data_IF_574987619637
#
_entry.id   IF_574987619637
#
_cell.length_a   1.000
_cell.length_b   1.000
_cell.length_c   1.000
_cell.angle_alpha   90.00
_cell.angle_beta   90.00
_cell.angle_gamma   90.00
#
_symmetry.space_group_name_H-M   'P 1'
#
loop_
_entity.id
_entity.type
_entity.pdbx_description
1 polymer ?
#
# COMPACT_ATOMS: atom_id res chain seq x y z
N UNK A 1 20.86 16.86 34.59
CA UNK A 1 19.92 15.92 33.91
C UNK A 1 19.61 16.35 32.55
N UNK A 2 20.60 15.17 31.06
CA UNK A 2 20.44 15.91 30.14
C UNK A 2 18.63 15.87 29.27
N UNK A 3 18.45 16.73 28.52
CA UNK A 3 16.95 16.84 27.76
C UNK A 3 16.35 15.63 27.73
N UNK A 4 15.13 14.75 28.05
CA UNK A 4 14.53 14.04 27.45
C UNK A 4 14.28 14.01 25.96
N UNK A 5 13.76 15.02 25.61
CA UNK A 5 13.35 15.43 24.18
C UNK A 5 14.88 15.63 23.05
N UNK A 6 15.80 15.83 22.92
CA UNK A 6 17.09 15.64 22.74
C UNK A 6 17.81 14.14 22.65
N UNK A 7 17.94 13.63 23.93
CA UNK A 7 18.50 12.36 23.88
C UNK A 7 17.64 11.52 23.41
N UNK A 8 16.02 11.68 23.15
CA UNK A 8 15.46 10.84 21.93
C UNK A 8 15.78 10.70 20.72
N UNK A 9 15.91 11.96 20.45
CA UNK A 9 16.22 12.27 19.03
C UNK A 9 17.95 11.91 18.06
N UNK A 10 18.53 12.06 19.62
CA UNK A 10 19.89 11.57 18.93
C UNK A 10 19.53 9.47 18.59
N UNK A 11 19.21 9.27 19.59
CA UNK A 11 18.59 7.80 19.44
C UNK A 11 18.38 7.55 18.12
N UNK A 12 16.91 8.29 17.77
CA UNK A 12 16.72 7.76 16.29
C UNK A 12 17.38 8.45 15.29
N UNK A 13 18.31 9.46 15.31
CA UNK A 13 19.22 9.61 13.99
C UNK A 13 20.23 8.76 14.04
N UNK A 14 20.54 7.99 15.16
CA UNK A 14 21.53 7.12 15.04
C UNK A 14 20.78 5.76 14.75
N UNK A 15 19.71 5.44 15.19
CA UNK A 15 18.79 4.23 14.52
C UNK A 15 18.83 4.60 12.98
N UNK A 16 18.76 5.43 12.38
CA UNK A 16 18.23 6.01 10.80
C UNK A 16 20.19 5.56 10.86
N UNK A 17 20.84 6.09 10.70
CA UNK A 17 22.00 5.70 9.92
C UNK A 17 22.58 4.01 10.30
N UNK A 18 21.92 3.22 10.88
CA UNK A 18 22.38 1.74 11.00
C UNK A 18 21.15 0.67 9.89
N UNK A 19 19.94 1.93 9.71
CA UNK A 19 18.77 0.90 8.67
C UNK A 19 19.33 0.22 7.60
N UNK A 20 19.82 0.80 6.71
CA UNK A 20 20.09 -0.53 5.71
C UNK A 20 21.60 -1.03 5.83
N UNK A 21 22.26 -1.41 6.94
CA UNK A 21 23.19 -1.90 7.04
C UNK A 21 23.02 -3.01 8.22
N UNK A 22 22.33 -2.61 9.50
CA UNK A 22 22.34 -3.51 10.53
C UNK A 22 20.81 -3.41 11.44
N UNK A 23 19.89 -3.69 10.74
CA UNK A 23 18.90 -3.35 10.82
C UNK A 23 17.95 -3.65 12.30
N UNK A 24 19.08 -4.91 12.50
CA UNK A 24 19.34 -5.42 14.69
C UNK A 24 19.52 -4.06 15.32
N UNK A 25 20.39 -3.49 14.98
CA UNK A 25 21.27 -2.32 15.78
C UNK A 25 20.45 -1.12 15.29
N UNK A 26 19.87 -0.85 14.32
CA UNK A 26 18.73 -0.03 14.14
C UNK A 26 17.57 0.32 14.94
N UNK A 27 16.86 -1.12 15.50
CA UNK A 27 16.25 -1.64 16.29
C UNK A 27 16.21 -1.38 17.53
N UNK A 28 17.53 -1.48 18.16
CA UNK A 28 17.84 -1.23 19.70
C UNK A 28 18.10 0.34 19.68
N UNK A 29 18.46 0.86 18.94
CA UNK A 29 18.75 2.61 18.78
C UNK A 29 17.32 2.88 19.06
N UNK A 30 16.25 2.51 18.06
CA UNK A 30 14.40 2.87 18.19
C UNK A 30 14.11 2.84 19.64
N UNK A 31 14.41 1.38 19.67
CA UNK A 31 13.91 1.00 21.56
C UNK A 31 14.21 2.09 22.58
N UNK A 32 15.34 2.57 22.30
CA UNK A 32 15.76 2.94 23.38
C UNK A 32 15.47 4.51 23.32
N UNK A 33 15.24 4.78 22.17
CA UNK A 33 14.68 6.29 21.58
C UNK A 33 13.23 6.27 22.72
N UNK A 34 12.44 5.16 22.49
CA UNK A 34 10.97 5.22 22.62
C UNK A 34 11.18 4.92 24.22
N UNK A 35 12.16 4.45 25.10
CA UNK A 35 12.62 4.05 26.78
C UNK A 35 12.69 5.90 27.00
N UNK A 36 13.58 6.55 26.60
CA UNK A 36 13.45 7.82 26.73
C UNK A 36 12.54 9.01 26.67
N UNK A 37 11.78 8.83 25.45
CA UNK A 37 10.62 8.78 25.43
C UNK A 37 9.47 8.82 26.92
N UNK A 38 9.65 7.52 27.22
CA UNK A 38 8.88 6.92 28.09
C UNK A 38 9.33 8.04 29.24
N UNK A 39 10.37 7.89 29.69
CA UNK A 39 10.96 8.91 30.70
C UNK A 39 11.15 10.10 30.75
N UNK A 40 10.81 10.88 30.00
CA UNK A 40 10.79 12.10 29.93
C UNK A 40 8.97 12.44 30.19
N UNK A 41 8.23 11.60 29.63
CA UNK A 41 6.14 11.64 29.88
C UNK A 41 6.31 11.51 30.96
N UNK A 42 7.23 10.51 31.89
CA UNK A 42 6.52 10.24 33.28
C UNK A 42 6.87 11.75 33.77
N UNK A 43 7.74 12.18 33.77
CA UNK A 43 8.13 13.84 34.23
C UNK A 43 7.86 15.13 33.84
N UNK A 44 7.35 15.09 32.20
CA UNK A 44 6.26 15.92 31.97
C UNK A 44 5.36 15.15 30.82
N UNK A 45 4.30 14.91 31.90
CA UNK A 45 3.20 14.03 31.02
C UNK A 45 2.21 15.46 30.51
N UNK A 46 2.68 16.24 29.79
CA UNK A 46 2.01 17.40 29.24
C UNK A 46 2.55 17.91 27.72
N UNK A 47 3.78 17.01 28.06
CA UNK A 47 4.84 17.23 26.59
C UNK A 47 4.19 16.77 25.38
N UNK A 48 3.46 17.68 24.26
CA UNK A 48 3.42 17.47 23.02
C UNK A 48 4.87 16.37 22.23
N UNK A 49 5.73 17.17 22.22
CA UNK A 49 6.93 16.83 21.37
C UNK A 49 7.65 15.32 22.09
N UNK A 50 7.05 14.76 23.17
CA UNK A 50 7.71 13.52 23.69
C UNK A 50 6.67 12.53 23.48
N UNK A 51 5.26 13.16 23.57
CA UNK A 51 4.17 12.09 23.03
C UNK A 51 4.31 11.62 21.59
N UNK A 52 4.21 12.70 20.71
CA UNK A 52 4.07 12.79 19.43
C UNK A 52 5.44 11.80 18.70
N UNK A 53 7.00 12.51 19.12
CA UNK A 53 7.97 11.25 19.09
C UNK A 53 7.84 10.05 19.59
N UNK A 54 7.69 9.70 20.41
CA UNK A 54 7.29 8.24 20.71
C UNK A 54 6.28 7.59 20.07
N UNK A 55 5.28 8.08 19.66
CA UNK A 55 4.25 8.02 18.57
C UNK A 55 4.47 7.55 17.08
N UNK A 56 5.49 8.29 17.03
CA UNK A 56 6.14 8.15 15.35
C UNK A 56 7.15 7.24 15.42
N UNK A 57 8.01 7.01 16.12
CA UNK A 57 9.17 5.83 16.20
C UNK A 57 8.21 4.60 16.36
N UNK A 58 7.39 4.58 17.33
CA UNK A 58 6.34 3.13 17.18
C UNK A 58 5.98 3.38 15.97
N UNK A 59 5.43 3.77 15.59
CA UNK A 59 4.76 3.45 14.27
C UNK A 59 6.03 3.14 12.87
N UNK A 60 7.04 3.46 12.96
CA UNK A 60 8.30 3.24 11.94
C UNK A 60 8.45 2.10 12.35
N UNK A 61 8.75 1.50 13.44
CA UNK A 61 9.34 0.52 13.82
C UNK A 61 8.15 -0.60 13.07
N UNK A 62 7.05 -0.63 13.76
CA UNK A 62 5.71 -1.32 13.27
C UNK A 62 5.61 -1.51 11.92
N UNK A 63 6.06 -0.52 10.96
CA UNK A 63 5.65 -0.54 9.33
C UNK A 63 6.96 -0.61 8.39
N UNK A 64 8.01 0.15 8.90
CA UNK A 64 9.29 -0.44 8.14
C UNK A 64 9.34 -1.75 7.81
N UNK A 65 9.48 -2.03 6.44
CA UNK A 65 9.96 -2.99 5.71
C UNK A 65 11.14 -4.12 6.40
N UNK A 66 12.14 -3.19 6.62
CA UNK A 66 13.48 -3.82 7.36
C UNK A 66 13.74 -4.02 8.89
N UNK A 67 12.26 -3.39 9.70
CA UNK A 67 12.39 -3.48 10.90
C UNK A 67 11.59 -4.60 11.65
N UNK A 68 10.57 -4.67 10.63
CA UNK A 68 9.31 -6.22 11.04
C UNK A 68 9.91 -7.32 11.43
N UNK A 69 10.75 -7.58 10.46
CA UNK A 69 11.05 -9.38 10.66
C UNK A 69 12.11 -9.09 11.89
N UNK A 70 12.78 -7.76 12.33
CA UNK A 70 13.21 -8.11 14.05
C UNK A 70 12.41 -7.54 14.97
N UNK A 71 11.20 -7.44 14.78
CA UNK A 71 10.26 -7.57 16.26
C UNK A 71 10.24 -9.03 17.36
N UNK A 72 10.60 -8.12 18.86
CA UNK A 72 10.37 -9.36 19.42
C UNK A 72 9.39 -9.66 20.17
N UNK A 73 7.94 -8.82 19.38
CA UNK A 73 6.62 -9.32 19.81
C UNK A 73 5.40 -9.26 18.97
N UNK A 74 4.61 -9.85 18.89
CA UNK A 74 3.33 -9.79 17.44
C UNK A 74 3.91 -8.49 17.16
N UNK A 75 3.27 -8.24 15.71
CA UNK A 75 3.18 -7.24 14.86
C UNK A 75 2.05 -6.56 15.45
N UNK A 76 0.81 -7.22 15.68
CA UNK A 76 -0.03 -6.54 16.08
C UNK A 76 -0.14 -5.66 17.38
N UNK A 77 0.25 -6.46 18.25
CA UNK A 77 0.82 -6.15 19.63
C UNK A 77 1.48 -4.30 19.97
N UNK A 78 2.62 -4.03 18.69
CA UNK A 78 3.36 -3.10 18.25
C UNK A 78 2.40 -2.09 17.67
N UNK A 79 2.09 -2.56 16.72
CA UNK A 79 0.77 -1.32 16.50
C UNK A 79 -0.28 -1.01 17.36
N UNK A 80 -0.74 -1.91 18.29
CA UNK A 80 -1.63 -1.43 19.21
C UNK A 80 -1.18 -0.29 19.90
N UNK A 81 0.05 -0.51 20.72
CA UNK A 81 1.30 0.13 21.22
C UNK A 81 1.53 1.12 20.65
N UNK A 82 1.94 1.64 19.33
CA UNK A 82 1.95 3.18 18.69
C UNK A 82 0.79 3.57 18.74
N UNK A 83 -1.05 2.90 18.26
CA UNK A 83 -2.02 3.88 18.46
C UNK A 83 -2.04 4.52 19.38
N UNK A 84 -1.91 3.22 21.19
CA UNK A 84 -2.15 4.00 22.21
C UNK A 84 -1.52 5.66 22.33
N UNK A 85 -0.07 5.52 21.71
CA UNK A 85 0.72 6.32 21.95
C UNK A 85 0.45 7.47 21.02
N UNK A 86 -0.10 7.47 19.74
CA UNK A 86 -0.84 8.12 18.89
C UNK A 86 -2.53 8.99 19.64
N UNK A 87 -3.12 8.29 19.88
CA UNK A 87 -4.33 8.32 21.30
C UNK A 87 -3.81 9.47 22.26
N UNK A 88 -3.09 9.38 22.89
CA UNK A 88 -2.12 10.08 23.82
C UNK A 88 -1.84 11.10 23.61
N UNK A 89 -1.11 11.10 22.38
CA UNK A 89 -0.76 12.67 21.70
C UNK A 89 -1.77 13.47 21.01
N UNK A 90 -3.04 12.97 20.72
CA UNK A 90 -3.99 13.48 20.26
C UNK A 90 -4.93 14.19 21.34
N UNK A 91 -5.08 13.62 22.36
CA UNK A 91 -5.52 13.81 23.65
C UNK A 91 -4.79 15.19 23.97
N UNK A 92 -3.51 15.57 23.64
CA UNK A 92 -2.29 16.87 23.95
C UNK A 92 -2.85 17.79 23.13
N UNK A 93 -3.02 17.69 22.05
CA UNK A 93 -3.12 18.36 20.55
C UNK A 93 -4.04 17.50 19.30
N UNK A 94 -5.37 17.71 19.46
CA UNK A 94 -6.44 17.13 18.81
C UNK A 94 -6.50 17.54 17.13
N UNK A 95 -5.80 18.98 17.23
CA UNK A 95 -5.85 19.37 15.57
C UNK A 95 -4.53 19.32 14.86
N UNK A 96 -3.90 18.31 15.85
CA UNK A 96 -2.16 18.32 15.03
C UNK A 96 -2.06 17.02 13.63
N UNK A 97 -2.45 18.13 12.59
CA UNK A 97 -2.61 17.22 11.53
C UNK A 97 -1.76 15.94 10.91
N UNK A 98 0.15 15.76 11.26
CA UNK A 98 1.02 14.89 11.89
C UNK A 98 0.29 14.00 12.47
N UNK A 99 -0.44 14.45 13.74
CA UNK A 99 -0.36 13.49 14.30
C UNK A 99 -1.95 12.62 14.14
N UNK A 100 -2.89 13.61 13.51
CA UNK A 100 -3.92 12.71 12.78
C UNK A 100 -3.83 11.78 11.67
N UNK A 101 -2.44 12.52 10.64
CA UNK A 101 -2.09 11.65 9.72
C UNK A 101 -1.83 9.98 10.27
N UNK A 102 -0.91 10.19 10.86
CA UNK A 102 0.06 9.07 11.58
C UNK A 102 -0.78 8.05 12.23
N UNK A 103 -1.69 8.63 12.98
CA UNK A 103 -3.00 7.23 13.49
C UNK A 103 -3.76 6.75 12.81
N UNK A 104 -4.44 7.78 11.98
CA UNK A 104 -5.03 7.07 10.58
C UNK A 104 -3.84 6.03 10.10
N UNK A 105 -2.61 6.06 9.68
CA UNK A 105 -1.67 4.73 9.16
C UNK A 105 -1.75 3.96 10.07
N UNK A 106 -1.88 4.24 11.51
CA UNK A 106 -1.75 2.93 12.24
C UNK A 106 -3.10 2.37 11.98
N UNK A 107 -3.92 2.98 12.25
CA UNK A 107 -5.46 2.29 11.77
C UNK A 107 -5.54 1.49 10.62
N UNK A 108 -5.02 1.89 9.90
CA UNK A 108 -4.88 0.98 8.33
C UNK A 108 -4.01 0.01 8.40
N UNK A 109 -3.29 -0.13 8.76
CA UNK A 109 -1.99 -1.17 9.45
C UNK A 109 -2.74 -2.60 10.37
N UNK A 110 -3.32 -1.74 11.51
CA UNK A 110 -4.13 -3.09 12.22
C UNK A 110 -5.10 -3.44 11.06
N UNK A 111 -6.42 -2.62 10.81
CA UNK A 111 -7.07 -3.15 9.46
C UNK A 111 -6.38 -3.95 8.91
N UNK A 112 -5.14 -3.89 8.21
CA UNK A 112 -4.64 -4.57 7.33
C UNK A 112 -4.72 -5.97 7.63
N UNK A 113 -3.68 -5.87 9.20
CA UNK A 113 -3.51 -7.26 10.06
C UNK A 113 -4.76 -8.44 10.31
N UNK A 114 -5.87 -7.74 10.60
CA UNK A 114 -7.08 -7.76 11.12
C UNK A 114 -7.67 -8.99 9.78
N UNK A 115 -7.37 -8.40 8.70
CA UNK A 115 -7.88 -8.47 7.17
C UNK A 115 -7.50 -9.94 6.99
N UNK A 116 -6.70 -10.62 7.65
CA UNK A 116 -5.16 -11.33 7.04
C UNK A 116 -5.78 -13.21 8.21
N UNK A 117 -6.69 -12.12 9.86
CA UNK A 117 -6.84 -13.12 10.39
C UNK A 117 -8.49 -13.44 10.50
N UNK A 118 -8.59 -14.64 10.23
CA UNK A 118 -9.77 -15.33 10.00
C UNK A 118 -10.67 -15.35 11.42
N UNK A 119 -10.10 -14.82 12.63
CA UNK A 119 -10.36 -14.91 13.63
C UNK A 119 -11.10 -13.88 14.13
N UNK A 120 -10.62 -12.20 13.24
CA UNK A 120 -11.31 -11.30 13.78
C UNK A 120 -12.48 -10.89 12.75
N UNK A 121 -13.45 -10.20 13.34
CA UNK A 121 -15.16 -10.17 12.40
C UNK A 121 -14.88 -8.80 11.09
N UNK A 122 -15.18 -8.74 10.33
CA UNK A 122 -15.11 -8.28 8.94
C UNK A 122 -15.82 -6.54 9.02
N UNK A 123 -16.45 -6.26 10.56
CA UNK A 123 -16.71 -4.94 11.54
C UNK A 123 -15.91 -4.25 12.20
N UNK A 124 -15.04 -5.22 12.88
CA UNK A 124 -13.65 -4.50 13.44
C UNK A 124 -12.57 -4.22 12.68
N UNK A 125 -12.80 -4.46 11.67
CA UNK A 125 -11.55 -4.30 10.51
C UNK A 125 -12.48 -2.93 9.45
N UNK A 126 -13.23 -2.88 9.17
CA UNK A 126 -14.41 -1.54 8.74
C UNK A 126 -14.39 -0.59 9.52
N UNK A 127 -14.69 -0.36 10.72
CA UNK A 127 -14.24 0.19 11.88
C UNK A 127 -13.07 1.21 12.05
N UNK A 128 -12.13 0.32 12.00
CA UNK A 128 -10.70 0.81 12.03
C UNK A 128 -10.47 1.96 10.63
N UNK A 129 -11.11 1.06 9.31
CA UNK A 129 -10.64 1.70 8.05
C UNK A 129 -11.72 3.30 8.18
N UNK A 130 -12.92 3.24 8.62
CA UNK A 130 -13.59 4.34 8.83
C UNK A 130 -13.21 5.21 9.81
N UNK A 131 -12.99 4.92 10.67
CA UNK A 131 -11.86 5.82 11.77
C UNK A 131 -10.54 6.91 11.04
N UNK A 132 -9.86 5.98 10.62
CA UNK A 132 -8.82 6.56 9.49
C UNK A 132 -9.49 7.38 8.94
N UNK A 133 -10.17 7.38 7.82
CA UNK A 133 -11.04 8.14 6.88
C UNK A 133 -11.18 9.33 7.39
N UNK A 134 -12.07 9.28 8.65
CA UNK A 134 -12.29 10.29 9.33
C UNK A 134 -11.16 10.99 9.93
N UNK A 135 -10.20 10.77 10.44
CA UNK A 135 -9.01 11.60 10.96
C UNK A 135 -7.87 12.02 9.71
N UNK A 136 -8.14 11.33 8.89
CA UNK A 136 -7.07 11.62 7.23
C UNK A 136 -8.20 12.72 6.36
N UNK A 137 -9.39 13.29 6.69
CA UNK A 137 -10.50 13.65 6.10
C UNK A 137 -10.04 15.64 7.15
N UNK A 138 -10.02 14.70 8.64
CA UNK A 138 -9.63 16.13 9.07
C UNK A 138 -8.33 16.80 9.09
N UNK A 139 -7.26 15.76 8.73
CA UNK A 139 -6.04 16.34 8.72
C UNK A 139 -6.15 17.19 7.26
N UNK A 140 -6.52 16.27 6.24
CA UNK A 140 -6.48 17.27 4.94
C UNK A 140 -7.56 18.46 5.02
N UNK A 141 -8.26 18.56 5.98
CA UNK A 141 -9.27 20.29 6.09
C UNK A 141 -8.19 21.17 6.45
N UNK A 142 -7.39 20.52 7.98
CA UNK A 142 -6.36 21.58 8.58
C UNK A 142 -5.46 22.13 7.82
N UNK A 143 -4.96 21.02 6.40
CA UNK A 143 -3.65 21.17 5.85
C UNK A 143 -3.95 22.03 4.78
N UNK A 144 -5.12 21.92 4.06
CA UNK A 144 -6.07 23.21 2.83
C UNK A 144 -5.90 24.45 3.88
N UNK A 145 -6.56 24.58 5.37
CA UNK A 145 -6.31 25.85 5.85
C UNK A 145 -5.30 26.63 5.60
N UNK A 146 -4.01 26.02 5.98
CA UNK A 146 -2.67 25.80 6.82
C UNK A 146 -2.37 26.41 4.84
N UNK A 147 -2.52 26.13 4.01
CA UNK A 147 -1.80 26.38 2.70
C UNK A 147 -2.40 27.14 2.42
N UNK A 148 -3.89 27.89 1.78
CA UNK A 148 -4.32 28.62 2.60
C UNK A 148 -4.16 29.96 2.67
N UNK A 149 -3.64 29.95 3.95
CA UNK A 149 -3.41 30.95 5.13
C UNK A 149 -1.18 31.19 4.39
N UNK A 150 -1.01 30.30 4.22
CA UNK A 150 0.39 30.27 3.52
C UNK A 150 0.02 31.28 2.02
N UNK A 151 -0.44 31.22 1.48
CA UNK A 151 -0.34 31.32 0.28
C UNK A 151 -0.57 33.42 0.37
N UNK A 152 -1.71 33.16 1.18
CA UNK A 152 -2.86 34.52 1.47
C UNK A 152 -1.20 35.54 2.12
N UNK A 153 -0.32 34.95 2.94
CA UNK A 153 0.64 35.61 3.24
C UNK A 153 1.53 36.06 2.33
N UNK A 154 1.83 34.65 1.38
CA UNK A 154 2.97 35.33 0.50
C UNK A 154 2.12 36.42 -0.53
N UNK A 155 1.35 36.32 -0.94
CA UNK A 155 0.73 37.18 -1.94
C UNK A 155 0.53 38.63 -0.88
N UNK A 156 0.19 38.59 -0.01
CA UNK A 156 0.60 39.87 1.15
C UNK A 156 1.93 40.33 1.07
N UNK A 157 2.75 39.93 1.17
CA UNK A 157 4.30 40.34 1.14
C UNK A 157 4.81 40.53 0.14
N UNK A 158 4.09 39.60 -1.23
CA UNK A 158 4.61 40.29 -2.70
C UNK A 158 3.76 41.50 -2.51
N UNK A 159 2.88 42.11 -2.71
CA UNK A 159 1.97 43.57 -2.78
C UNK A 159 2.69 44.27 -1.96
N UNK A 160 3.61 44.41 -0.54
CA UNK A 160 4.02 45.12 0.20
C UNK A 160 5.33 45.27 -0.29
N UNK A 161 6.08 44.23 -0.98
CA UNK A 161 7.37 44.55 -1.76
C UNK A 161 7.30 45.73 -3.08
N UNK A 162 6.24 45.11 -3.99
CA UNK A 162 5.81 45.56 -4.98
C UNK A 162 5.41 47.37 -4.65
N UNK A 163 4.56 47.69 -3.44
CA UNK A 163 4.43 49.00 -3.06
C UNK A 163 5.93 49.56 -2.60
N UNK A 164 6.59 48.86 -2.12
CA UNK A 164 8.24 49.47 -1.69
C UNK A 164 8.53 50.18 -2.91
N UNK A 165 9.03 48.92 -3.54
CA UNK A 165 9.40 49.31 -5.16
C UNK A 165 9.03 50.18 -5.79
N UNK A 166 7.81 50.31 -5.77
CA UNK A 166 7.55 52.11 -6.03
C UNK A 166 7.36 53.46 -5.90
N UNK A 167 8.23 53.80 -4.89
CA UNK A 167 8.68 54.80 -4.28
C UNK A 167 10.27 54.82 -4.93
N UNK A 168 10.39 55.95 -6.15
CA UNK A 168 11.67 55.73 -6.60
C UNK A 168 12.36 57.34 -5.42
N UNK A 169 14.06 56.82 -5.88
CA UNK A 169 14.78 57.16 -4.83
C UNK A 169 14.80 58.75 -4.30
N UNK A 170 14.61 59.02 -3.28
CA UNK A 170 14.83 60.47 -2.63
C UNK A 170 16.44 60.46 -2.28
N UNK A 171 16.74 61.27 -3.42
CA UNK A 171 18.18 61.82 -3.45
C UNK A 171 18.23 63.14 -2.53
N UNK A 172 19.64 62.80 -1.04
CA UNK A 172 20.25 63.88 -0.21
C UNK A 172 20.62 63.03 0.62
N UNK A 173 21.97 63.18 1.44
CA UNK A 173 23.50 63.70 0.86
C UNK A 173 24.02 63.21 2.24
N UNK A 174 25.66 63.01 2.13
CA UNK A 174 26.45 62.73 3.24
C UNK A 174 26.35 63.13 4.88
N UNK A 175 27.15 62.55 5.21
CA UNK A 175 28.17 62.84 6.72
C UNK A 175 27.25 62.99 7.87
N UNK A 176 27.77 63.01 9.25
CA UNK A 176 28.72 62.12 9.55
C UNK A 176 28.77 61.15 10.61
N UNK A 177 29.73 60.39 10.95
CA UNK A 177 29.56 59.50 12.31
C UNK A 177 29.09 59.69 13.57
N UNK A 178 29.07 58.72 14.21
CA UNK A 178 29.61 58.26 15.55
C UNK A 178 29.91 56.73 15.49
N UNK A 179 30.64 56.00 16.34
CA UNK A 179 31.14 54.39 16.95
C UNK A 179 30.70 54.20 18.26
N UNK A 180 30.09 53.02 18.19
CA UNK A 180 29.59 51.94 19.14
C UNK A 180 29.27 52.19 20.20
N UNK A 181 28.82 51.08 20.77
CA UNK A 181 29.52 49.91 21.19
C UNK A 181 28.05 48.82 21.10
N UNK A 182 28.08 47.64 20.69
CA UNK A 182 27.70 46.39 20.73
C UNK A 182 27.20 46.41 22.21
N UNK A 183 25.73 46.09 22.69
CA UNK A 183 25.20 45.28 23.58
C UNK A 183 24.65 43.73 23.09
N UNK A 184 25.29 42.95 23.63
CA UNK A 184 24.99 41.48 23.42
C UNK A 184 22.99 41.37 24.00
N UNK A 185 22.61 40.69 22.88
CA UNK A 185 21.18 40.16 23.57
C UNK A 185 20.34 39.04 22.52
N UNK A 186 21.13 38.33 21.72
CA UNK A 186 20.74 37.56 20.91
C UNK A 186 20.32 36.32 21.81
N UNK A 187 19.33 36.24 22.40
CA UNK A 187 18.45 35.21 23.13
C UNK A 187 18.50 34.18 21.74
N UNK A 188 19.04 33.02 22.03
CA UNK A 188 18.90 32.02 21.10
C UNK A 188 17.60 31.70 21.39
N UNK A 189 16.64 32.23 20.29
CA UNK A 189 15.63 31.58 20.12
C UNK A 189 15.66 30.87 18.89
N UNK A 190 15.99 29.76 19.53
CA UNK A 190 15.78 28.76 17.86
C UNK A 190 14.29 28.56 17.23
N UNK A 191 14.01 29.49 16.19
CA UNK A 191 12.51 29.59 15.40
C UNK A 191 12.75 28.08 14.87
N UNK A 192 11.84 27.72 15.33
CA UNK A 192 11.59 26.10 14.78
C UNK A 192 10.91 26.35 13.52
N UNK A 193 11.73 26.27 12.04
CA UNK A 193 11.37 26.45 11.15
C UNK A 193 9.92 24.98 10.94
N UNK A 194 8.64 25.58 11.37
CA UNK A 194 7.63 24.97 10.77
C UNK A 194 7.66 24.56 9.66
N UNK A 195 7.99 23.18 8.80
CA UNK A 195 7.81 22.88 7.15
C UNK A 195 6.79 23.03 6.90
N UNK A 196 6.30 23.96 5.63
CA UNK A 196 4.88 24.78 5.33
C UNK A 196 4.43 23.18 4.90
N UNK A 197 3.09 23.25 4.84
CA UNK A 197 1.98 22.29 4.34
C UNK A 197 2.07 23.20 2.98
N UNK A 198 2.44 22.04 1.65
CA UNK A 198 2.07 22.48 0.45
C UNK A 198 1.28 21.89 -0.09
N UNK A 199 1.19 22.04 -1.73
CA UNK A 199 0.37 21.03 -2.62
C UNK A 199 0.63 19.59 -2.72
N UNK A 200 1.59 18.92 -2.01
CA UNK A 200 2.33 18.02 -2.19
C UNK A 200 2.18 17.40 -0.86
N UNK A 201 2.26 18.04 0.19
CA UNK A 201 1.58 17.42 1.42
C UNK A 201 0.12 17.08 1.34
N UNK A 202 -0.57 17.93 0.47
CA UNK A 202 -2.25 17.61 0.42
C UNK A 202 -2.39 16.22 -0.54
N UNK A 203 -1.96 16.03 -1.53
CA UNK A 203 -1.96 15.08 -2.30
C UNK A 203 -1.65 13.69 -1.90
N UNK A 204 -0.50 13.63 -0.65
CA UNK A 204 0.07 12.61 0.03
C UNK A 204 -1.02 11.95 1.30
N UNK A 205 -1.96 13.02 1.63
CA UNK A 205 -3.07 12.83 2.30
C UNK A 205 -4.11 12.62 1.45
N UNK A 206 -4.24 12.53 0.18
CA UNK A 206 -5.28 11.99 -0.27
C UNK A 206 -5.12 10.77 -1.27
N UNK A 207 -3.88 10.52 -1.31
CA UNK A 207 -2.92 9.35 -1.73
C UNK A 207 -3.03 8.26 -0.72
N UNK A 208 -2.76 8.20 0.66
CA UNK A 208 -3.23 7.64 1.76
C UNK A 208 -5.13 7.59 2.13
N UNK A 209 -5.71 8.35 1.78
CA UNK A 209 -7.20 8.32 1.92
C UNK A 209 -7.87 7.49 0.43
N UNK A 210 -7.26 7.44 -0.87
CA UNK A 210 -7.31 6.76 -1.66
C UNK A 210 -7.08 4.83 -1.34
N UNK A 211 -5.95 5.05 -1.25
CA UNK A 211 -5.41 3.60 -0.63
C UNK A 211 -6.50 3.28 0.56
N UNK A 212 -6.66 3.79 1.72
CA UNK A 212 -7.70 3.34 2.94
C UNK A 212 -8.98 3.08 1.92
N UNK A 213 -9.56 3.65 1.15
CA UNK A 213 -10.69 3.26 0.49
C UNK A 213 -10.57 2.16 -0.74
N UNK A 214 -9.34 1.64 -0.78
CA UNK A 214 -9.15 0.53 -1.92
C UNK A 214 -9.02 -0.56 -0.72
N UNK A 215 -8.48 -0.32 0.06
CA UNK A 215 -8.75 -1.59 1.05
C UNK A 215 -9.86 -1.74 1.94
N UNK A 216 -10.57 -0.82 2.28
CA UNK A 216 -12.21 -0.95 2.60
C UNK A 216 -12.55 -1.47 1.26
N UNK A 217 -12.81 -1.33 0.09
CA UNK A 217 -13.77 -2.08 -0.93
C UNK A 217 -13.26 -3.18 -0.77
N UNK A 218 -12.00 -3.51 -0.88
CA UNK A 218 -11.60 -5.25 -1.01
C UNK A 218 -12.19 -5.98 0.14
N UNK A 219 -12.31 -5.34 1.17
CA UNK A 219 -13.25 -6.08 2.78
C UNK A 219 -14.34 -6.11 2.28
N UNK A 220 -15.43 -4.92 1.44
CA UNK A 220 -16.06 -5.33 1.25
C UNK A 220 -16.82 -5.90 0.35
N UNK A 221 -15.96 -6.65 -0.94
CA UNK A 221 -16.23 -7.43 -1.47
C UNK A 221 -16.01 -9.33 -1.37
N UNK A 222 -15.30 -9.44 -0.36
CA UNK A 222 -15.48 -10.37 0.31
C UNK A 222 -15.95 -10.72 1.81
N UNK A 223 -17.04 -9.43 2.01
CA UNK A 223 -17.94 -9.84 3.37
C UNK A 223 -19.61 -10.32 3.10
N UNK A 224 -19.95 -11.66 3.12
CA UNK A 224 -21.25 -11.71 3.09
C UNK A 224 -22.12 -10.72 3.91
N UNK A 225 -21.36 -10.07 4.76
CA UNK A 225 -22.54 -9.48 6.33
C UNK A 225 -22.46 -7.73 5.98
N UNK A 226 -22.18 -7.60 4.91
CA UNK A 226 -22.10 -5.60 4.71
C UNK A 226 -22.81 -5.22 4.46
N UNK A 227 -23.83 -4.06 4.67
CA UNK A 227 -25.03 -3.25 3.94
C UNK A 227 -24.32 -3.18 2.68
N UNK A 228 -25.24 -2.95 1.58
CA UNK A 228 -25.24 -2.38 0.22
C UNK A 228 -24.84 -0.83 0.08
N UNK A 229 -25.32 -0.09 1.04
CA UNK A 229 -24.92 1.38 1.36
C UNK A 229 -23.65 1.72 1.30
N UNK A 230 -22.82 0.83 1.75
CA UNK A 230 -21.46 1.31 2.20
C UNK A 230 -20.60 1.33 0.90
N UNK A 231 -20.66 0.67 0.10
CA UNK A 231 -20.27 0.80 -1.36
C UNK A 231 -20.94 2.42 -2.29
N UNK A 232 -21.79 2.99 -2.02
CA UNK A 232 -22.16 4.61 -2.20
C UNK A 232 -21.39 5.09 -1.83
N UNK A 233 -21.70 4.82 -0.64
CA UNK A 233 -20.52 6.19 0.33
C UNK A 233 -19.28 6.59 -0.21
N UNK A 234 -18.44 5.13 -0.56
CA UNK A 234 -17.37 4.55 -0.89
C UNK A 234 -16.78 5.48 -2.05
N UNK A 235 -18.05 5.31 -3.37
CA UNK A 235 -18.14 6.35 -4.27
C UNK A 235 -18.16 7.62 -4.51
N UNK A 236 -19.02 7.76 -3.60
CA UNK A 236 -19.78 9.67 -3.39
C UNK A 236 -17.88 9.96 -3.09
N UNK A 237 -17.68 9.61 -2.19
CA UNK A 237 -16.23 10.47 -1.14
C UNK A 237 -14.96 9.93 -1.84
N UNK A 238 -14.59 8.85 -2.79
CA UNK A 238 -13.32 8.41 -3.29
C UNK A 238 -14.09 9.91 -4.75
N UNK A 239 -14.71 10.07 -5.12
CA UNK A 239 -15.63 10.80 -6.52
C UNK A 239 -15.47 12.30 -6.11
N UNK A 240 -15.98 12.99 -5.00
CA UNK A 240 -14.89 14.14 -4.63
C UNK A 240 -13.18 14.22 -4.47
N UNK A 241 -13.38 13.34 -3.77
CA UNK A 241 -11.23 13.95 -4.16
C UNK A 241 -11.13 14.10 -5.12
N UNK A 242 -11.45 12.72 -5.92
CA UNK A 242 -11.03 12.65 -7.61
C UNK A 242 -11.27 13.68 -8.56
N UNK A 243 -12.28 13.68 -8.49
CA UNK A 243 -13.16 14.68 -9.38
C UNK A 243 -12.99 16.54 -8.68
N UNK A 244 -12.60 16.88 -7.45
CA UNK A 244 -12.90 18.05 -6.79
C UNK A 244 -11.87 18.60 -6.34
N UNK A 245 -11.48 17.66 -5.46
CA UNK A 245 -10.00 18.27 -4.72
C UNK A 245 -8.84 17.64 -5.47
N UNK A 246 -8.71 16.84 -6.23
CA UNK A 246 -7.17 16.62 -6.97
C UNK A 246 -6.80 17.67 -7.82
N UNK A 247 -7.89 17.42 -9.38
CA UNK A 247 -7.45 18.67 -9.74
C UNK A 247 -6.77 19.72 -10.04
N UNK A 248 -7.12 20.56 -9.03
CA UNK A 248 -6.23 21.85 -8.74
C UNK A 248 -4.95 22.03 -8.08
N UNK A 249 -4.81 20.49 -7.72
CA UNK A 249 -3.60 19.80 -7.14
C UNK A 249 -2.22 19.75 -8.02
N UNK A 250 -2.77 19.53 -9.22
CA UNK A 250 -2.15 18.68 -9.91
C UNK A 250 -1.71 19.20 -11.44
N UNK A 251 -2.34 20.78 -11.46
CA UNK A 251 -2.41 21.59 -12.49
C UNK A 251 -0.46 21.79 -12.63
N UNK A 252 0.23 22.02 -12.05
CA UNK A 252 1.29 21.98 -12.09
C UNK A 252 1.96 21.09 -11.14
N UNK A 253 2.33 19.78 -11.02
CA UNK A 253 2.24 18.98 -10.33
C UNK A 253 3.46 18.05 -11.14
N UNK A 254 4.67 17.25 -10.75
CA UNK A 254 5.61 16.93 -11.54
C UNK A 254 5.45 15.72 -11.96
N UNK A 255 5.95 14.98 -12.81
CA UNK A 255 5.16 13.65 -14.00
C UNK A 255 5.39 12.93 -13.10
N UNK A 256 6.03 12.41 -12.09
CA UNK A 256 6.14 11.47 -11.20
C UNK A 256 4.81 11.43 -9.99
N UNK A 257 4.46 12.73 -9.84
CA UNK A 257 3.44 12.90 -8.89
C UNK A 257 1.69 12.47 -9.49
N UNK A 258 1.89 13.15 -10.83
CA UNK A 258 1.01 12.61 -11.27
C UNK A 258 0.79 11.07 -12.16
N UNK A 259 1.71 10.29 -11.96
CA UNK A 259 2.42 9.47 -12.36
C UNK A 259 1.59 8.37 -11.17
N UNK A 260 1.60 9.08 -9.58
CA UNK A 260 1.26 7.58 -8.42
C UNK A 260 -0.14 8.62 -8.10
N UNK A 261 -0.58 9.63 -8.59
CA UNK A 261 -2.08 9.64 -8.44
C UNK A 261 -2.84 8.84 -9.32
N UNK A 262 -2.13 8.62 -10.66
CA UNK A 262 -3.08 7.64 -11.66
C UNK A 262 -3.07 6.56 -11.71
N UNK A 263 -1.97 6.02 -10.47
CA UNK A 263 -1.73 4.47 -10.37
C UNK A 263 -2.59 4.20 -8.81
N UNK A 264 -2.63 4.85 -7.89
CA UNK A 264 -3.97 5.15 -6.82
C UNK A 264 -5.43 5.36 -6.82
N UNK A 265 -5.50 5.97 -8.25
CA UNK A 265 -6.67 6.18 -8.80
C UNK A 265 -7.41 4.73 -9.80
N UNK A 266 -6.11 3.98 -10.29
CA UNK A 266 -6.78 2.35 -11.15
C UNK A 266 -6.63 1.60 -10.34
N UNK A 267 -6.07 1.50 -8.81
CA UNK A 267 -6.02 0.65 -7.87
C UNK A 267 -7.86 0.60 -7.34
N UNK A 268 -8.29 2.22 -7.02
CA UNK A 268 -9.53 2.47 -5.97
C UNK A 268 -10.31 1.56 -7.33
N UNK A 269 -10.06 2.20 -8.53
CA UNK A 269 -11.43 1.78 -9.38
C UNK A 269 -11.25 0.54 -9.77
N UNK A 270 -10.00 -0.41 -9.65
CA UNK A 270 -10.49 -1.84 -9.87
C UNK A 270 -10.91 -2.51 -8.65
N UNK A 271 -11.18 -2.31 -7.50
CA UNK A 271 -11.73 -2.81 -6.39
C UNK A 271 -12.86 -2.22 -6.39
N UNK A 272 -13.71 -1.08 -6.86
CA UNK A 272 -14.60 -0.79 -6.58
C UNK A 272 -15.74 -1.48 -7.77
N UNK A 273 -14.73 -1.81 -8.85
CA UNK A 273 -15.39 -2.19 -10.25
C UNK A 273 -15.53 -3.95 -9.41
N UNK A 274 -14.69 -4.72 -8.48
CA UNK A 274 -15.25 -5.75 -8.80
C UNK A 274 -16.07 -5.71 -7.97
N UNK A 275 -15.65 -5.09 -6.40
CA UNK A 275 -17.26 -5.04 -5.14
C UNK A 275 -18.49 -4.92 -6.11
N UNK A 276 -18.34 -4.09 -6.90
CA UNK A 276 -19.75 -3.35 -7.74
C UNK A 276 -20.49 -4.65 -8.34
N UNK A 277 -19.32 -5.85 -9.19
CA UNK A 277 -19.79 -6.71 -9.93
C UNK A 277 -20.54 -7.73 -8.90
N UNK A 278 -19.29 -8.24 -8.28
CA UNK A 278 -20.11 -8.98 -7.22
C UNK A 278 -21.18 -8.93 -6.36
N UNK A 279 -21.67 -7.69 -6.05
CA UNK A 279 -22.79 -6.96 -5.07
C UNK A 279 -24.08 -6.83 -6.72
N UNK A 280 -23.48 -7.24 -7.67
CA UNK A 280 -24.94 -7.05 -8.75
C UNK A 280 -24.91 -5.88 -9.32
N UNK A 281 -24.41 -4.76 -9.27
CA UNK A 281 -24.62 -3.34 -9.40
C UNK A 281 -24.26 -3.43 -10.70
N UNK A 282 -23.08 -3.76 -11.20
CA UNK A 282 -22.80 -3.66 -12.99
C UNK A 282 -22.29 -5.12 -13.35
N UNK A 283 -22.38 -4.89 -14.58
CA UNK A 283 -22.49 -6.72 -15.17
C UNK A 283 -21.05 -6.06 -16.18
N UNK A 284 -20.43 -8.01 -16.63
CA UNK A 284 -19.08 -8.32 -16.50
C UNK A 284 -18.53 -7.12 -18.04
N UNK A 285 -19.73 -6.50 -18.87
CA UNK A 285 -18.79 -5.74 -20.06
C UNK A 285 -18.47 -4.50 -19.91
N UNK A 286 -19.74 -3.88 -18.75
CA UNK A 286 -19.28 -2.77 -17.55
C UNK A 286 -17.69 -2.95 -17.10
N UNK A 287 -17.35 -3.80 -16.69
CA UNK A 287 -16.44 -3.87 -15.47
C UNK A 287 -15.13 -4.29 -16.55
N UNK A 288 -15.49 -4.88 -17.56
CA UNK A 288 -14.10 -5.23 -18.60
C UNK A 288 -13.66 -3.91 -18.87
N UNK A 289 -14.62 -2.96 -19.53
CA UNK A 289 -14.85 -1.14 -20.00
C UNK A 289 -14.21 -0.52 -19.33
N UNK A 290 -14.58 -0.19 -17.77
CA UNK A 290 -14.26 0.57 -16.94
C UNK A 290 -12.75 0.59 -16.64
N UNK A 291 -12.66 -0.76 -15.94
CA UNK A 291 -11.10 -1.57 -15.49
C UNK A 291 -9.88 -1.01 -16.84
N UNK A 292 -10.37 -1.15 -17.97
CA UNK A 292 -9.68 -0.77 -19.19
C UNK A 292 -9.22 0.65 -19.49
N UNK A 293 -10.37 1.32 -19.20
CA UNK A 293 -10.39 2.81 -19.05
C UNK A 293 -9.25 3.20 -17.85
N UNK A 294 -9.42 2.65 -16.60
CA UNK A 294 -8.66 3.36 -15.78
C UNK A 294 -7.10 2.97 -15.87
N UNK A 295 -7.35 2.08 -17.00
CA UNK A 295 -5.41 1.62 -17.02
C UNK A 295 -4.72 2.38 -18.02
N UNK A 296 -5.64 3.13 -18.81
CA UNK A 296 -5.30 3.62 -20.32
C UNK A 296 -4.88 4.78 -20.38
N UNK A 297 -4.87 5.25 -18.50
CA UNK A 297 -4.58 7.18 -18.64
C UNK A 297 -3.22 7.52 -19.28
N UNK A 298 -2.54 8.21 -19.69
CA UNK A 298 -1.13 8.39 -20.55
C UNK A 298 -0.40 8.46 -19.29
N UNK A 299 -0.39 9.15 -17.59
CA UNK A 299 0.00 9.20 -16.70
C UNK A 299 0.77 7.78 -16.51
N UNK A 300 0.11 6.89 -16.30
CA UNK A 300 0.46 5.57 -15.92
C UNK A 300 2.16 4.92 -16.70
N UNK A 301 2.11 5.16 -17.95
CA UNK A 301 3.03 5.06 -18.30
C UNK A 301 3.39 3.44 -18.37
N UNK A 302 2.57 2.89 -19.03
CA UNK A 302 2.33 1.33 -18.85
C UNK A 302 3.58 0.81 -19.76
N UNK A 303 4.49 1.30 -20.12
CA UNK A 303 5.34 0.57 -21.36
C UNK A 303 6.78 0.39 -20.38
N UNK A 304 6.83 1.86 -18.99
CA UNK A 304 7.56 1.88 -18.52
C UNK A 304 7.81 1.80 -17.10
N UNK A 305 6.61 1.69 -16.39
CA UNK A 305 6.15 1.69 -14.99
C UNK A 305 6.08 0.42 -14.84
N UNK A 306 6.89 -0.26 -14.11
CA UNK A 306 6.53 -1.90 -13.25
C UNK A 306 5.64 -1.66 -11.90
N UNK A 307 5.02 -0.81 -11.33
CA UNK A 307 4.23 -0.91 -10.55
C UNK A 307 2.74 -0.89 -11.42
N UNK A 308 2.74 0.13 -12.06
CA UNK A 308 1.37 0.12 -12.79
C UNK A 308 0.85 -0.88 -13.54
N UNK A 309 2.26 -1.85 -14.26
CA UNK A 309 2.04 -3.17 -15.02
C UNK A 309 1.65 -4.46 -14.36
N UNK A 310 2.45 -4.45 -12.64
CA UNK A 310 1.99 -5.25 -11.98
C UNK A 310 0.26 -4.70 -11.38
N UNK A 311 0.30 -3.56 -10.74
CA UNK A 311 -1.45 -3.07 -10.75
C UNK A 311 -2.38 -3.29 -11.72
N UNK A 312 -2.17 -3.36 -13.51
CA UNK A 312 -2.88 -3.75 -14.39
C UNK A 312 -3.24 -5.09 -14.42
N UNK A 313 -2.06 -5.95 -14.27
CA UNK A 313 -1.77 -7.33 -14.02
C UNK A 313 -2.57 -8.40 -13.00
N UNK A 314 -2.64 -7.28 -11.83
CA UNK A 314 -3.50 -7.92 -10.47
C UNK A 314 -4.89 -7.66 -11.06
N UNK A 315 -5.41 -6.42 -11.60
CA UNK A 315 -6.44 -6.23 -11.69
C UNK A 315 -7.57 -6.98 -12.73
N UNK A 316 -6.64 -7.83 -13.57
CA UNK A 316 -6.90 -8.54 -14.84
C UNK A 316 -7.23 -9.80 -14.22
N UNK A 317 -6.20 -10.45 -12.85
CA UNK A 317 -6.40 -11.70 -12.40
C UNK A 317 -7.93 -11.46 -11.53
N UNK A 318 -8.09 -10.45 -10.64
CA UNK A 318 -8.87 -9.86 -10.07
C UNK A 318 -10.70 -9.84 -10.56
N UNK A 319 -10.00 -9.51 -11.82
CA UNK A 319 -11.55 -9.37 -12.88
C UNK A 319 -11.81 -11.42 -13.33
N UNK A 320 -10.79 -11.50 -13.49
CA UNK A 320 -10.70 -13.41 -13.78
C UNK A 320 -11.84 -14.01 -12.41
N UNK A 321 -10.78 -13.94 -11.55
CA UNK A 321 -11.67 -14.63 -10.15
C UNK A 321 -12.98 -14.12 -9.62
N UNK A 322 -13.17 -12.90 -10.13
CA UNK A 322 -15.02 -12.58 -9.85
C UNK A 322 -15.48 -12.93 -10.23
N UNK A 323 -15.35 -12.92 -11.90
CA UNK A 323 -16.08 -14.01 -13.31
C UNK A 323 -16.28 -15.64 -13.09
N UNK A 324 -15.11 -16.16 -12.26
CA UNK A 324 -15.37 -17.29 -11.91
C UNK A 324 -16.46 -17.77 -10.90
N UNK A 325 -16.05 -16.85 -9.58
CA UNK A 325 -17.30 -16.48 -8.71
C UNK A 325 -18.32 -16.28 -9.42
N UNK A 326 -19.79 -16.71 -8.25
CA UNK A 326 -20.87 -16.73 -9.14
C UNK A 326 -21.70 -18.22 -9.13
N UNK A 327 -22.70 -18.31 -10.21
CA UNK A 327 -23.28 -18.91 -10.36
C UNK A 327 -22.47 -20.07 -11.44
N UNK A 328 -22.53 -21.12 -11.56
CA UNK A 328 -21.39 -22.35 -12.59
C UNK A 328 -21.57 -21.77 -13.88
N UNK A 329 -23.18 -21.59 -14.58
CA UNK A 329 -23.02 -21.00 -15.50
C UNK A 329 -22.39 -19.62 -15.56
N UNK A 330 -22.47 -18.92 -14.92
CA UNK A 330 -22.10 -17.93 -15.25
C UNK A 330 -20.05 -18.05 -16.05
N UNK A 331 -19.27 -18.52 -15.16
CA UNK A 331 -18.20 -19.20 -15.58
C UNK A 331 -17.60 -19.86 -16.78
N UNK A 332 -18.62 -20.49 -17.03
CA UNK A 332 -18.96 -21.22 -18.62
C UNK A 332 -19.51 -20.32 -19.71
N UNK A 333 -19.77 -19.17 -19.38
CA UNK A 333 -20.02 -18.07 -20.45
C UNK A 333 -19.41 -17.02 -20.48
N UNK A 334 -18.42 -16.78 -19.19
CA UNK A 334 -17.34 -15.42 -19.12
C UNK A 334 -16.19 -16.64 -19.55
N UNK A 335 -15.89 -17.94 -20.08
CA UNK A 335 -14.20 -18.28 -20.10
C UNK A 335 -13.79 -17.54 -21.06
N UNK A 336 -14.19 -17.16 -22.05
CA UNK A 336 -13.48 -15.65 -23.17
C UNK A 336 -13.23 -14.77 -22.46
N UNK A 337 -13.78 -14.57 -22.07
CA UNK A 337 -13.05 -13.19 -20.97
C UNK A 337 -12.45 -13.19 -20.26
N UNK A 338 -12.62 -14.14 -19.14
CA UNK A 338 -11.84 -14.67 -18.36
C UNK A 338 -10.33 -15.30 -18.63
N UNK A 339 -10.44 -15.87 -20.39
CA UNK A 339 -8.92 -16.16 -20.52
C UNK A 339 -8.61 -14.83 -21.45
N UNK A 340 -8.76 -14.47 -21.55
CA UNK A 340 -8.22 -12.97 -22.16
C UNK A 340 -7.57 -12.17 -21.54
N UNK A 341 -8.58 -12.25 -20.04
CA UNK A 341 -7.86 -11.05 -18.92
C UNK A 341 -6.08 -11.95 -18.49
N UNK A 342 -6.08 -13.59 -18.44
CA UNK A 342 -5.09 -14.00 -17.82
C UNK A 342 -4.00 -13.88 -18.77
N UNK A 343 -4.43 -13.70 -20.42
CA UNK A 343 -3.24 -13.43 -20.99
C UNK A 343 -2.84 -12.20 -21.35
N UNK A 344 -4.03 -11.22 -21.20
CA UNK A 344 -3.45 -9.92 -20.67
C UNK A 344 -2.72 -9.59 -19.66
N UNK A 345 -2.73 -10.83 -18.84
CA UNK A 345 -2.09 -10.35 -17.19
C UNK A 345 -0.63 -10.74 -17.32
N UNK A 346 -0.39 -11.92 -17.73
CA UNK A 346 0.92 -12.53 -18.50
C UNK A 346 1.69 -11.87 -19.41
N UNK A 347 0.75 -11.17 -20.22
CA UNK A 347 1.61 -10.11 -21.17
C UNK A 347 2.46 -8.98 -20.37
N UNK A 348 1.65 -8.34 -19.89
CA UNK A 348 1.43 -6.96 -18.76
C UNK A 348 2.96 -7.47 -18.18
N UNK A 349 2.74 -9.02 -17.25
CA UNK A 349 4.09 -9.26 -16.59
C UNK A 349 5.30 -9.32 -17.10
N UNK A 350 5.29 -9.82 -18.28
CA UNK A 350 6.20 -10.35 -19.40
C UNK A 350 6.82 -9.07 -19.70
N UNK A 351 6.21 -7.91 -19.92
CA UNK A 351 6.25 -6.57 -19.75
C UNK A 351 7.59 -6.14 -19.17
N UNK A 352 7.12 -6.06 -17.77
CA UNK A 352 7.06 -5.53 -16.52
C UNK A 352 8.98 -6.77 -16.14
N UNK A 353 8.79 -7.63 -16.22
CA UNK A 353 10.37 -8.52 -15.81
C UNK A 353 11.34 -8.35 -17.05
N UNK A 354 10.83 -6.99 -17.94
CA UNK A 354 12.08 -6.52 -19.30
C UNK A 354 12.44 -5.04 -18.64
N UNK A 355 11.63 -4.22 -17.81
CA UNK A 355 11.95 -3.22 -17.14
C UNK A 355 13.07 -3.59 -16.68
N UNK A 356 14.39 -2.57 -16.30
CA UNK A 356 15.54 -1.91 -15.79
C UNK A 356 14.76 -1.52 -14.17
N UNK A 357 15.75 -1.94 -13.35
CA UNK A 357 15.16 -1.50 -11.82
C UNK A 357 14.36 -2.43 -10.65
N UNK A 358 13.55 -3.03 -11.50
CA UNK A 358 12.71 -3.92 -10.18
C UNK A 358 14.01 -4.99 -9.77
N UNK A 359 13.59 -5.16 -7.92
CA UNK A 359 14.70 -5.93 -7.43
C UNK A 359 14.51 -7.82 -8.09
N UNK A 360 15.69 -8.26 -7.46
CA UNK A 360 15.71 -10.01 -7.95
C UNK A 360 13.94 -10.61 -8.02
N UNK A 361 13.88 -10.33 -6.50
CA UNK A 361 12.51 -10.61 -5.82
C UNK A 361 11.22 -10.39 -6.35
N UNK A 362 11.46 -9.02 -7.04
CA UNK A 362 10.15 -8.32 -7.75
C UNK A 362 9.99 -9.01 -9.15
N UNK A 363 11.05 -9.84 -9.69
CA UNK A 363 11.17 -10.33 -11.17
C UNK A 363 10.66 -12.15 -10.65
N UNK A 364 11.03 -12.27 -9.53
CA UNK A 364 10.43 -13.54 -9.23
C UNK A 364 8.74 -13.65 -8.81
N UNK A 365 8.67 -12.60 -8.61
CA UNK A 365 7.29 -12.48 -8.21
C UNK A 365 6.56 -11.97 -9.60
N UNK A 366 6.86 -11.50 -10.70
CA UNK A 366 6.09 -11.70 -11.97
C UNK A 366 6.53 -12.90 -12.38
N UNK A 367 7.35 -14.47 -12.18
CA UNK A 367 7.19 -15.23 -12.76
C UNK A 367 5.98 -16.43 -12.02
N UNK A 368 6.46 -16.01 -10.85
CA UNK A 368 5.02 -16.84 -9.85
C UNK A 368 3.61 -16.50 -9.90
N UNK A 369 3.62 -15.71 -10.46
CA UNK A 369 1.94 -14.98 -11.24
C UNK A 369 1.93 -15.49 -11.83
N UNK A 370 3.02 -15.35 -13.39
CA UNK A 370 2.63 -15.93 -14.33
C UNK A 370 2.19 -17.14 -14.80
N UNK A 371 3.39 -17.90 -13.93
CA UNK A 371 2.87 -19.23 -13.28
C UNK A 371 1.22 -19.87 -12.74
N UNK A 372 0.79 -18.72 -11.91
CA UNK A 372 -0.39 -18.83 -11.33
C UNK A 372 -1.49 -18.53 -12.96
N UNK A 373 -1.22 -17.60 -13.27
CA UNK A 373 -1.98 -17.42 -14.74
C UNK A 373 -2.23 -19.10 -15.57
N UNK A 374 -1.07 -19.20 -15.81
CA UNK A 374 -1.05 -20.41 -17.21
C UNK A 374 -1.61 -21.20 -16.36
N UNK A 375 -1.81 -22.03 -15.10
CA UNK A 375 -2.61 -22.69 -14.53
C UNK A 375 -4.07 -22.23 -14.14
N UNK A 376 -4.69 -20.73 -13.91
CA UNK A 376 -5.53 -20.52 -14.05
C UNK A 376 -6.34 -20.59 -15.71
N UNK A 377 -5.54 -20.71 -16.59
CA UNK A 377 -5.82 -20.56 -18.12
C UNK A 377 -5.96 -22.15 -18.38
N UNK A 378 -5.50 -23.00 -17.79
CA UNK A 378 -5.47 -24.70 -17.84
C UNK A 378 -6.21 -25.17 -17.69
N UNK A 379 -7.58 -24.15 -16.04
CA UNK A 379 -8.55 -24.70 -15.49
C UNK A 379 -10.28 -24.63 -16.07
N UNK A 380 -9.32 -23.01 -17.09
CA UNK A 380 -10.75 -22.97 -18.03
C UNK A 380 -10.95 -24.17 -19.03
N UNK A 381 -10.08 -25.30 -19.35
CA UNK A 381 -10.38 -26.39 -20.00
C UNK A 381 -11.04 -27.74 -19.35
N UNK A 382 -10.93 -27.64 -18.61
CA UNK A 382 -11.82 -29.19 -17.51
C UNK A 382 -12.98 -28.47 -17.28
N UNK A 383 -13.49 -29.46 -16.89
CA UNK A 383 -15.17 -29.80 -16.65
C UNK A 383 -15.31 -28.97 -15.17
N UNK A 384 -16.62 -27.80 -15.06
CA UNK A 384 -17.56 -28.01 -16.54
C UNK A 384 -17.49 -26.98 -17.68
N UNK A 385 -16.43 -26.45 -17.62
CA UNK A 385 -16.24 -25.20 -18.26
C UNK A 385 -15.41 -25.64 -19.71
N UNK A 386 -14.41 -26.56 -20.16
CA UNK A 386 -14.34 -27.27 -21.25
C UNK A 386 -14.13 -26.21 -22.18
N UNK A 387 -13.62 -25.05 -21.83
CA UNK A 387 -13.21 -23.55 -23.13
C UNK A 387 -12.03 -24.49 -24.20
N UNK A 388 -12.51 -24.52 -25.69
CA UNK A 388 -11.66 -24.99 -26.63
C UNK A 388 -10.24 -24.44 -26.36
N UNK A 389 -10.05 -23.01 -26.59
CA UNK A 389 -8.44 -23.02 -26.21
C UNK A 389 -7.74 -23.15 -25.48
N UNK A 390 -8.50 -23.40 -24.37
CA UNK A 390 -7.50 -23.77 -23.03
C UNK A 390 -7.12 -25.91 -23.24
N UNK A 391 -8.69 -26.02 -23.68
CA UNK A 391 -7.88 -27.37 -24.00
C UNK A 391 -6.91 -28.19 -24.63
N UNK A 392 -6.89 -26.89 -26.16
CA UNK A 392 -6.23 -27.18 -27.48
C UNK A 392 -4.44 -26.74 -26.82
N UNK A 393 -4.31 -25.76 -25.69
CA UNK A 393 -3.02 -25.00 -24.93
C UNK A 393 -2.77 -25.95 -24.17
N UNK A 394 -3.36 -26.88 -23.71
CA UNK A 394 -3.10 -27.54 -22.00
C UNK A 394 -1.69 -28.00 -22.22
N UNK A 395 -1.30 -28.47 -22.38
CA UNK A 395 0.01 -29.23 -22.17
C UNK A 395 1.11 -28.30 -22.46
N UNK A 396 1.01 -26.96 -22.86
CA UNK A 396 1.91 -26.07 -23.23
C UNK A 396 1.80 -24.93 -21.94
N UNK A 397 0.28 -25.16 -21.69
CA UNK A 397 -0.10 -24.17 -20.34
C UNK A 397 0.41 -24.91 -18.93
N UNK A 398 0.70 -25.90 -19.06
CA UNK A 398 1.22 -26.69 -17.59
C UNK A 398 3.14 -26.66 -18.02
N UNK A 399 3.46 -26.45 -19.31
CA UNK A 399 5.30 -26.51 -19.30
C UNK A 399 5.78 -25.16 -18.89
N UNK A 400 4.37 -24.01 -18.98
CA UNK A 400 4.57 -22.74 -18.71
C UNK A 400 4.96 -22.23 -17.22
N UNK A 401 3.80 -22.89 -16.87
CA UNK A 401 3.48 -23.01 -15.37
C UNK A 401 4.62 -23.23 -14.60
N UNK A 402 5.08 -24.73 -14.93
CA UNK A 402 6.11 -25.60 -14.44
C UNK A 402 7.34 -24.49 -14.21
N UNK A 403 7.74 -23.89 -15.72
CA UNK A 403 9.18 -23.18 -16.21
C UNK A 403 9.07 -21.62 -15.34
N UNK A 404 7.99 -20.91 -15.69
CA UNK A 404 7.61 -20.00 -14.18
C UNK A 404 7.53 -20.26 -13.09
N UNK A 405 7.51 -21.26 -12.23
CA UNK A 405 7.12 -21.50 -10.90
C UNK A 405 9.51 -22.03 -10.54
N UNK A 406 9.55 -22.45 -11.69
CA UNK A 406 10.89 -22.99 -11.52
C UNK A 406 12.39 -21.53 -11.98
N UNK A 407 11.50 -20.66 -12.01
CA UNK A 407 12.19 -19.23 -12.53
C UNK A 407 12.30 -18.47 -11.30
N UNK A 408 11.06 -18.76 -10.78
CA UNK A 408 10.86 -17.26 -9.71
C UNK A 408 11.61 -18.15 -8.34
N UNK A 409 11.48 -19.46 -8.03
CA UNK A 409 12.33 -20.11 -7.05
C UNK A 409 13.74 -19.92 -7.26
N UNK A 410 14.54 -19.57 -8.28
CA UNK A 410 15.81 -19.11 -8.37
C UNK A 410 16.36 -17.47 -8.11
N UNK A 411 15.09 -16.85 -8.24
CA UNK A 411 15.33 -15.33 -7.71
C UNK A 411 14.83 -15.35 -6.40
N UNK A 412 14.09 -15.97 -5.33
CA UNK A 412 13.39 -15.59 -4.38
C UNK A 412 14.67 -15.68 -3.88
N UNK A 413 15.16 -14.70 -2.58
CA UNK A 413 15.79 -15.31 -1.45
C UNK A 413 15.03 -15.45 -0.19
N UNK A 414 14.10 -15.05 0.16
CA UNK A 414 13.34 -15.54 0.99
C UNK A 414 12.93 -17.05 0.49
N UNK A 415 12.91 -17.74 1.88
CA UNK A 415 13.13 -19.86 1.76
C UNK A 415 11.62 -20.54 1.70
N UNK A 416 10.94 -19.57 2.13
CA UNK A 416 9.25 -19.64 1.93
C UNK A 416 8.53 -20.12 0.90
N UNK A 417 8.94 -18.57 -0.16
CA UNK A 417 8.74 -18.20 -1.15
C UNK A 417 9.22 -19.15 -2.43
N UNK A 418 10.79 -19.50 -1.88
CA UNK A 418 11.32 -20.31 -2.72
C UNK A 418 10.76 -21.85 -2.52
N UNK A 419 10.51 -22.18 -1.86
CA UNK A 419 10.04 -23.85 -1.68
C UNK A 419 8.70 -23.87 -2.10
N UNK A 420 8.05 -23.16 -2.03
CA UNK A 420 6.57 -22.91 -2.44
C UNK A 420 6.79 -22.97 -3.93
N UNK A 421 7.04 -22.04 -4.71
CA UNK A 421 7.70 -22.10 -6.19
C UNK A 421 7.72 -23.52 -6.25
N UNK A 422 8.88 -24.11 -5.92
CA UNK A 422 9.24 -25.25 -6.21
C UNK A 422 8.03 -26.34 -6.26
N UNK A 423 7.53 -26.24 -5.05
CA UNK A 423 6.25 -27.22 -5.18
C UNK A 423 5.43 -26.72 -6.38
N UNK A 424 5.01 -25.73 -6.38
CA UNK A 424 4.08 -25.63 -7.53
C UNK A 424 4.63 -25.65 -8.85
N UNK A 425 5.97 -25.44 -9.06
CA UNK A 425 6.28 -26.24 -10.03
C UNK A 425 6.24 -27.50 -9.92
N UNK A 426 6.50 -28.33 -9.42
CA UNK A 426 6.30 -29.93 -9.30
C UNK A 426 4.78 -30.52 -9.85
N UNK A 427 3.75 -29.76 -8.86
CA UNK A 427 2.40 -29.86 -8.93
C UNK A 427 1.97 -29.83 -10.42
N UNK A 428 2.45 -28.79 -10.82
CA UNK A 428 2.31 -28.26 -12.39
C UNK A 428 2.83 -29.23 -13.16
N UNK A 429 3.95 -30.25 -12.95
CA UNK A 429 4.71 -31.24 -13.92
C UNK A 429 3.54 -32.74 -13.45
N UNK A 430 3.39 -32.71 -11.92
CA UNK A 430 2.91 -33.92 -11.53
C UNK A 430 1.49 -34.23 -12.77
N UNK A 431 0.52 -32.99 -12.85
CA UNK A 431 -0.34 -32.37 -13.59
C UNK A 431 -0.24 -33.01 -15.61
N UNK A 432 0.45 -32.73 -15.55
CA UNK A 432 1.47 -32.87 -16.96
C UNK A 432 1.20 -34.20 -17.19
N UNK A 433 2.19 -35.60 -16.13
CA UNK A 433 2.47 -36.33 -16.49
C UNK A 433 0.97 -37.28 -15.76
N UNK A 434 -0.02 -37.14 -15.30
CA UNK A 434 -1.39 -37.76 -14.88
C UNK A 434 -0.86 -38.25 -13.53
N UNK A 435 0.24 -38.13 -12.55
CA UNK A 435 0.75 -38.57 -11.39
C UNK A 435 -0.37 -38.21 -10.31
N UNK A 436 -0.15 -38.65 -9.34
CA UNK A 436 -1.03 -38.86 -8.22
C UNK A 436 -0.62 -37.18 -7.36
N UNK A 437 -0.98 -35.98 -7.62
CA UNK A 437 -0.46 -34.62 -7.00
C UNK A 437 0.00 -34.79 -5.66
N UNK A 438 -1.36 -35.02 -5.03
CA UNK A 438 -1.06 -35.13 -3.55
C UNK A 438 0.04 -36.55 -3.10
N UNK A 439 0.54 -37.19 -3.47
CA UNK A 439 1.62 -37.94 -3.72
C UNK A 439 3.05 -37.52 -4.29
N UNK A 440 3.17 -36.80 -5.43
CA UNK A 440 4.18 -36.24 -5.51
C UNK A 440 4.22 -34.99 -4.89
N UNK A 441 3.85 -34.15 -4.61
CA UNK A 441 3.99 -33.03 -3.27
C UNK A 441 4.70 -32.88 -2.12
N UNK A 442 4.22 -34.67 -1.34
CA UNK A 442 4.67 -35.02 0.14
C UNK A 442 6.20 -35.48 -0.47
N UNK A 443 6.32 -36.70 -1.27
CA UNK A 443 7.67 -36.86 -1.52
C UNK A 443 8.64 -35.77 -2.04
N UNK A 444 8.12 -34.08 -2.44
CA UNK A 444 9.06 -33.00 -2.53
C UNK A 444 8.94 -32.64 -1.07
N UNK A 445 8.29 -33.06 -0.22
CA UNK A 445 8.36 -31.89 1.21
C UNK A 445 9.68 -31.51 1.93
N UNK A 446 10.97 -31.55 1.13
CA UNK A 446 11.96 -30.95 1.42
C UNK A 446 12.09 -30.65 2.82
N UNK A 447 11.74 -31.17 3.86
CA UNK A 447 11.82 -31.10 4.85
C UNK A 447 10.76 -30.45 5.87
N UNK A 448 9.91 -30.04 5.37
CA UNK A 448 8.38 -29.15 5.96
C UNK A 448 8.12 -29.75 6.64
N UNK A 449 7.70 -31.12 6.39
CA UNK A 449 6.74 -31.85 6.73
C UNK A 449 5.62 -31.71 6.15
N UNK A 450 4.64 -32.95 6.23
CA UNK A 450 3.21 -33.14 4.98
C UNK A 450 1.87 -31.95 5.58
N UNK A 451 2.07 -31.39 6.61
CA UNK A 451 0.94 -30.28 6.68
C UNK A 451 1.53 -29.20 6.47
N UNK A 452 2.35 -28.51 6.30
CA UNK A 452 3.60 -27.90 4.93
C UNK A 452 2.69 -27.74 4.01
N UNK A 453 2.66 -29.02 2.99
CA UNK A 453 2.83 -29.57 2.08
C UNK A 453 1.05 -29.58 1.72
N UNK A 454 0.08 -30.05 2.69
CA UNK A 454 -1.19 -29.80 2.84
C UNK A 454 -1.52 -28.47 3.05
N UNK A 455 -1.20 -27.85 3.53
CA UNK A 455 -1.50 -26.01 3.59
C UNK A 455 -1.42 -25.23 1.79
N UNK A 456 0.06 -25.60 1.86
CA UNK A 456 0.13 -25.20 0.15
C UNK A 456 -0.83 -25.55 -0.99
N UNK A 457 -1.31 -27.04 -1.10
CA UNK A 457 -2.07 -27.58 -1.67
C UNK A 457 -3.80 -26.69 -1.64
N UNK A 458 -4.21 -27.05 -0.38
CA UNK A 458 -5.43 -26.19 -0.18
C UNK A 458 -5.20 -24.70 -0.55
N UNK A 459 -4.01 -23.86 -0.33
CA UNK A 459 -4.09 -22.78 -1.20
C UNK A 459 -4.15 -22.56 -2.48
N UNK A 460 -3.61 -23.48 -3.36
CA UNK A 460 -4.07 -23.63 -4.72
C UNK A 460 -5.15 -24.26 -5.14
N UNK A 461 -6.25 -24.59 -4.25
CA UNK A 461 -7.09 -25.05 -4.68
C UNK A 461 -7.94 -23.70 -4.16
N UNK A 462 -7.84 -23.08 -3.01
CA UNK A 462 -8.53 -22.35 -2.90
C UNK A 462 -8.37 -20.96 -3.90
N UNK A 463 -7.29 -20.67 -4.48
CA UNK A 463 -6.89 -19.41 -5.35
C UNK A 463 -7.17 -20.71 -6.90
N UNK A 464 -7.92 -21.33 -7.20
CA UNK A 464 -8.70 -22.03 -8.12
C UNK A 464 -7.44 -22.46 -9.53
N UNK A 465 -6.19 -22.69 -8.92
CA UNK A 465 -5.12 -23.20 -9.58
C UNK A 465 -5.28 -24.50 -10.44
N UNK A 466 -5.92 -25.33 -9.22
CA UNK A 466 -5.98 -26.70 -9.29
C UNK A 466 -7.37 -27.10 -9.18
N UNK A 467 -7.34 -28.41 -9.56
CA UNK A 467 -8.76 -29.18 -8.87
C UNK A 467 -9.05 -29.59 -7.46
N UNK A 468 -9.97 -29.41 -6.84
CA UNK A 468 -9.84 -30.55 -5.18
C UNK A 468 -9.57 -31.76 -5.20
N UNK A 469 -8.32 -32.25 -4.57
CA UNK A 469 -8.01 -33.65 -4.43
C UNK A 469 -8.59 -34.71 -4.23
N UNK A 470 -9.13 -35.36 -4.44
CA UNK A 470 -10.00 -36.17 -4.08
C UNK A 470 -9.80 -37.39 -2.75
N UNK A 471 -8.55 -37.39 -1.93
CA UNK A 471 -7.98 -37.48 -0.80
C UNK A 471 -7.35 -36.39 -0.19
N UNK A 472 -8.17 -36.36 1.15
CA UNK A 472 -6.95 -35.49 1.93
C UNK A 472 -5.89 -36.28 2.19
N UNK A 473 -4.80 -35.64 2.43
CA UNK A 473 -3.61 -35.66 2.72
C UNK A 473 -2.95 -36.11 4.02
#
# INVERSE_FOLDING_TARGET
MADPLLAGVDFEEAAGKWRAGDAVKSMRFFSRAVEVYDQGLQIYPTSIDLAYNKARVLLEIATHPLLVPHLHRPLLEVLQQALEAHRYALTLDQDNPDTLFNTAQVLTAIAEVYAKDANHADRDVLQLLEEALELQNRCLSIQELKLDEYMQQQDEAAAQIASENSMEPITSSNDDGDTGPAAAGTENQWFSVVEPVTKDTLIDTILTQLGTLTTLSSILSSSDSVPTSSLGYIEEYSSKLVKIKLPPLLQDAEPERLQEVALARANLVSELLKAGYLLGSIDPATYKRERDEAFQVPELDLERNFPALLANANSLIAFNSALADGEPSNAVSYASMRWSALAAAMANMATASKISGPLPEDIAETHFIRGNCSLLQHQLGQSPISFNAAIANGPQLLKNAETFYRNASKLYQDTEQKAASQLRAVVAQAIQTRNDVASVAVQHDQGRGQEWVRVQLDDMVDDGLITPLAHSL
#
